data_IF_076614009308
#
_entry.id   IF_076614009308
#
_cell.length_a   1.000
_cell.length_b   1.000
_cell.length_c   1.000
_cell.angle_alpha   90.00
_cell.angle_beta   90.00
_cell.angle_gamma   90.00
#
_symmetry.space_group_name_H-M   'P 1'
#
loop_
_entity.id
_entity.type
_entity.pdbx_description
1 polymer ?
#
# COMPACT_ATOMS: atom_id res chain seq x y z
N UNK A 1 -20.92 -2.09 7.31
CA UNK A 1 -19.76 -1.74 6.71
C UNK A 1 -19.26 -0.43 6.94
N UNK A 2 -18.10 -0.08 7.59
CA UNK A 2 -17.49 1.18 8.09
C UNK A 2 -16.94 1.92 5.90
N UNK A 3 -17.83 2.76 5.80
CA UNK A 3 -17.54 3.45 4.74
C UNK A 3 -16.18 4.43 5.29
N UNK A 4 -15.02 4.88 4.92
CA UNK A 4 -14.06 5.22 4.99
C UNK A 4 -14.63 7.25 4.06
N UNK A 5 -14.61 8.16 4.81
CA UNK A 5 -14.84 9.33 3.70
C UNK A 5 -13.41 10.31 4.04
N UNK A 6 -13.35 10.77 2.55
CA UNK A 6 -12.01 11.82 2.61
C UNK A 6 -12.15 12.60 3.27
N UNK A 7 -11.12 13.41 4.47
CA UNK A 7 -11.38 14.47 5.16
C UNK A 7 -11.26 15.98 4.41
N UNK A 8 -10.90 16.27 3.06
CA UNK A 8 -10.81 17.00 2.40
C UNK A 8 -12.41 17.51 1.88
N UNK A 9 -12.88 16.48 1.40
CA UNK A 9 -14.31 16.05 0.53
C UNK A 9 -15.34 15.78 0.55
N UNK A 10 -14.70 15.02 1.83
CA UNK A 10 -16.49 14.10 2.53
C UNK A 10 -17.19 13.03 1.50
N UNK A 11 -16.46 12.78 0.47
CA UNK A 11 -16.30 11.86 -0.50
C UNK A 11 -15.70 10.24 -0.22
N UNK A 12 -16.83 9.06 0.03
CA UNK A 12 -16.35 7.39 0.39
C UNK A 12 -15.65 6.75 -1.21
N UNK A 13 -14.67 6.90 -0.60
CA UNK A 13 -13.35 5.81 -2.29
C UNK A 13 -13.68 4.65 -2.03
N UNK A 14 -13.51 4.22 -3.33
CA UNK A 14 -14.13 2.45 -3.70
C UNK A 14 -12.71 2.21 -2.93
N UNK A 15 -11.50 2.59 -3.66
CA UNK A 15 -10.41 2.12 -2.90
C UNK A 15 -9.36 3.43 -2.43
N UNK A 16 -8.63 3.36 -1.42
CA UNK A 16 -8.15 4.27 -1.10
C UNK A 16 -6.29 4.30 -1.49
N UNK A 17 -6.45 3.18 -2.29
CA UNK A 17 -4.92 2.47 -2.52
C UNK A 17 -4.15 3.59 -3.58
N UNK A 18 -3.08 3.94 -3.34
CA UNK A 18 -1.93 4.66 -3.91
C UNK A 18 -1.40 4.11 -5.33
N UNK A 19 -1.15 4.51 -6.23
CA UNK A 19 -0.49 4.08 -7.64
C UNK A 19 0.87 3.83 -7.08
N UNK A 20 1.88 4.27 -6.34
CA UNK A 20 3.33 3.90 -5.48
C UNK A 20 3.03 2.82 -4.89
N UNK A 21 1.82 2.65 -3.81
CA UNK A 21 2.06 0.89 -3.05
C UNK A 21 1.67 -0.06 -4.17
N UNK A 22 0.53 0.38 -5.21
CA UNK A 22 0.28 -0.74 -6.45
C UNK A 22 1.23 -1.23 -7.13
N UNK A 23 2.36 -0.28 -7.54
CA UNK A 23 3.68 -0.49 -8.38
C UNK A 23 4.85 -1.40 -7.17
N UNK A 24 4.98 -0.76 -6.22
CA UNK A 24 5.72 -1.48 -4.90
C UNK A 24 4.45 -3.26 -4.45
N UNK A 25 3.93 -3.32 -4.96
CA UNK A 25 3.22 -4.76 -4.59
C UNK A 25 3.19 -5.28 -5.52
N UNK A 26 3.18 -4.77 -6.71
CA UNK A 26 3.17 -5.27 -8.09
C UNK A 26 5.16 -6.06 -8.78
N UNK A 27 5.91 -4.91 -8.18
CA UNK A 27 7.60 -5.71 -8.15
C UNK A 27 8.06 -6.31 -7.49
N UNK A 28 7.45 -5.99 -5.89
CA UNK A 28 7.82 -7.28 -4.41
C UNK A 28 6.96 -8.97 -5.36
N UNK A 29 6.09 -8.73 -5.76
CA UNK A 29 5.31 -9.85 -6.12
C UNK A 29 6.05 -10.97 -7.75
N UNK A 30 6.04 -9.62 -8.08
CA UNK A 30 7.27 -10.47 -9.63
C UNK A 30 8.82 -11.13 -9.49
N UNK A 31 8.87 -10.27 -8.16
CA UNK A 31 10.96 -10.76 -7.69
C UNK A 31 10.45 -11.82 -6.95
N UNK A 32 9.66 -12.19 -6.09
CA UNK A 32 9.30 -13.54 -5.32
C UNK A 32 8.69 -14.27 -6.46
N UNK A 33 7.71 -13.92 -7.22
CA UNK A 33 7.18 -15.04 -8.58
C UNK A 33 8.17 -16.19 -8.91
N UNK A 34 9.54 -14.35 -9.58
CA UNK A 34 10.80 -15.35 -10.32
C UNK A 34 11.80 -15.92 -9.56
N UNK A 35 11.91 -15.83 -8.03
CA UNK A 35 12.53 -16.40 -7.19
C UNK A 35 12.24 -17.98 -6.71
N UNK A 36 10.39 -18.21 -6.75
CA UNK A 36 10.05 -19.35 -6.66
C UNK A 36 10.53 -20.45 -8.11
N UNK A 37 10.07 -19.71 -9.28
CA UNK A 37 10.68 -19.89 -10.18
C UNK A 37 11.79 -21.03 -10.42
N UNK A 38 12.87 -20.13 -10.23
CA UNK A 38 14.33 -20.88 -10.31
C UNK A 38 14.64 -21.60 -8.98
N UNK A 39 13.62 -21.56 -8.39
CA UNK A 39 14.25 -22.36 -6.64
C UNK A 39 13.61 -23.92 -7.96
N UNK A 40 12.30 -23.71 -8.10
CA UNK A 40 11.99 -24.92 -8.69
C UNK A 40 12.97 -25.59 -9.80
N UNK A 41 13.08 -24.93 -10.93
CA UNK A 41 14.25 -25.31 -11.63
C UNK A 41 15.57 -25.72 -11.33
N UNK A 42 16.01 -25.59 -10.35
CA UNK A 42 17.33 -25.83 -9.77
C UNK A 42 17.20 -27.18 -9.18
N UNK A 43 15.57 -27.06 -8.35
CA UNK A 43 15.78 -28.58 -8.07
C UNK A 43 15.38 -29.91 -8.98
N UNK A 44 14.64 -29.38 -10.20
CA UNK A 44 14.57 -30.07 -11.54
C UNK A 44 16.18 -30.35 -11.86
N UNK A 45 16.76 -29.23 -12.14
CA UNK A 45 18.32 -29.68 -12.34
C UNK A 45 19.02 -30.63 -11.52
N UNK A 46 18.72 -30.44 -10.10
CA UNK A 46 19.15 -31.70 -9.11
C UNK A 46 19.10 -32.71 -9.16
N UNK A 47 17.68 -33.21 -9.73
CA UNK A 47 16.77 -34.39 -10.04
C UNK A 47 17.17 -34.92 -11.51
N UNK A 48 17.42 -34.52 -12.33
CA UNK A 48 17.55 -34.49 -13.81
C UNK A 48 19.46 -35.14 -13.89
N UNK A 49 20.08 -33.98 -13.03
CA UNK A 49 21.52 -34.41 -12.55
C UNK A 49 22.21 -36.06 -13.49
N UNK A 50 21.75 -36.87 -12.62
CA UNK A 50 21.92 -38.28 -12.88
C UNK A 50 21.39 -38.97 -13.90
N UNK A 51 20.44 -38.42 -14.81
CA UNK A 51 18.98 -38.82 -15.62
C UNK A 51 19.89 -38.90 -17.43
N UNK A 52 19.60 -39.03 -18.14
CA UNK A 52 19.96 -39.63 -19.74
C UNK A 52 19.56 -37.88 -19.97
N UNK A 53 18.96 -37.08 -19.66
CA UNK A 53 18.52 -35.60 -20.07
C UNK A 53 19.18 -34.82 -18.66
N UNK A 54 19.91 -33.57 -19.22
CA UNK A 54 20.46 -33.30 -18.38
C UNK A 54 19.64 -31.56 -18.61
N UNK A 55 19.18 -31.16 -17.63
CA UNK A 55 18.37 -29.78 -17.60
C UNK A 55 19.36 -28.52 -16.73
N UNK A 56 19.57 -27.65 -16.95
CA UNK A 56 20.33 -26.31 -16.47
C UNK A 56 19.16 -25.30 -15.74
N UNK A 57 19.24 -24.73 -14.86
CA UNK A 57 17.90 -23.72 -14.70
C UNK A 57 18.96 -22.34 -14.72
N UNK A 58 19.85 -22.35 -15.43
CA UNK A 58 20.43 -21.00 -15.96
C UNK A 58 20.97 -19.94 -14.48
N UNK A 59 21.04 -18.65 -14.65
CA UNK A 59 21.37 -17.69 -13.86
C UNK A 59 20.10 -17.32 -13.12
N UNK A 60 20.53 -16.84 -11.91
CA UNK A 60 19.74 -16.32 -10.77
C UNK A 60 18.85 -15.37 -11.33
N UNK A 61 17.45 -14.98 -11.00
CA UNK A 61 16.60 -13.89 -11.96
C UNK A 61 17.05 -12.46 -11.51
N UNK A 62 17.18 -11.60 -12.34
CA UNK A 62 17.50 -9.92 -11.66
C UNK A 62 15.99 -9.38 -11.49
N UNK A 63 16.23 -8.81 -9.86
CA UNK A 63 14.94 -8.26 -8.62
C UNK A 63 14.92 -6.50 -9.50
N UNK A 64 13.52 -6.69 -10.14
CA UNK A 64 13.00 -5.48 -10.16
C UNK A 64 13.32 -4.59 -8.88
N UNK A 65 13.71 -3.34 -9.06
CA UNK A 65 13.79 -2.20 -7.85
C UNK A 65 12.38 -2.22 -7.09
N UNK A 66 12.80 -2.45 -6.06
CA UNK A 66 11.47 -1.79 -4.77
C UNK A 66 11.32 -1.05 -4.26
N UNK A 67 11.12 -0.12 -4.62
CA UNK A 67 11.30 1.63 -4.05
C UNK A 67 10.60 1.48 -2.68
N UNK A 68 10.91 1.91 -1.52
CA UNK A 68 9.58 2.00 -0.49
C UNK A 68 9.45 3.35 -0.51
N UNK A 69 7.87 3.02 -0.07
CA UNK A 69 6.90 4.43 0.27
C UNK A 69 7.49 5.26 0.98
N UNK A 70 7.96 6.16 -0.12
CA UNK A 70 8.25 6.90 0.82
C UNK A 70 7.36 8.57 1.75
N UNK A 71 6.82 8.39 3.02
CA UNK A 71 6.04 9.19 3.05
C UNK A 71 6.25 10.45 3.63
N UNK A 72 5.78 11.82 2.80
CA UNK A 72 5.86 13.26 3.01
C UNK A 72 5.91 13.47 4.36
N UNK A 73 6.79 14.29 4.64
CA UNK A 73 6.75 15.05 6.19
C UNK A 73 5.82 15.92 6.22
N UNK A 74 4.53 15.47 6.42
CA UNK A 74 3.21 16.16 6.54
C UNK A 74 2.96 15.77 7.90
N UNK A 75 2.98 16.87 9.07
CA UNK A 75 3.06 16.74 10.21
C UNK A 75 1.56 17.27 10.83
N UNK A 76 0.89 15.21 10.49
CA UNK A 76 -0.65 15.88 10.38
C UNK A 76 -1.30 15.84 11.53
N UNK A 77 -2.46 16.80 12.50
CA UNK A 77 -2.64 16.99 13.41
C UNK A 77 -4.23 16.29 13.73
N UNK A 78 -3.89 16.19 15.40
CA UNK A 78 -5.17 15.43 15.94
C UNK A 78 -6.40 16.38 15.86
N UNK A 79 -7.54 15.88 14.92
CA UNK A 79 -8.59 17.19 15.33
C UNK A 79 -9.34 15.87 15.84
N UNK A 80 -10.77 16.50 16.52
CA UNK A 80 -11.82 15.69 17.56
C UNK A 80 -12.90 16.14 16.84
N UNK A 81 -13.65 14.99 16.12
CA UNK A 81 -15.00 15.14 16.01
C UNK A 81 -16.43 14.78 16.65
N UNK A 82 -16.98 16.07 17.05
CA UNK A 82 -18.16 15.75 18.14
C UNK A 82 -18.98 15.10 17.30
N UNK A 83 -19.51 14.82 16.47
CA UNK A 83 -20.41 13.80 15.66
C UNK A 83 -20.46 12.34 15.59
N UNK A 84 -19.37 11.87 15.75
CA UNK A 84 -18.91 10.81 16.56
C UNK A 84 -18.28 10.67 17.71
N UNK A 85 -18.05 11.10 18.48
CA UNK A 85 -16.58 11.22 19.38
C UNK A 85 -15.59 10.76 19.68
N UNK A 86 -15.25 10.73 17.98
CA UNK A 86 -13.51 10.50 17.67
C UNK A 86 -12.86 11.23 17.35
N UNK A 87 -11.55 11.01 17.33
CA UNK A 87 -10.11 11.97 16.95
C UNK A 87 -10.12 10.83 15.87
N UNK A 88 -9.37 11.94 14.65
CA UNK A 88 -8.35 11.39 13.49
C UNK A 88 -7.18 12.48 13.19
N UNK A 89 -6.38 11.95 12.44
CA UNK A 89 -5.31 13.12 12.04
C UNK A 89 -6.01 13.44 11.07
N UNK A 90 -5.96 14.61 10.84
CA UNK A 90 -5.54 15.47 9.14
C UNK A 90 -4.66 16.59 9.17
N UNK A 91 -4.59 16.76 7.80
CA UNK A 91 -3.55 18.09 7.53
C UNK A 91 -3.96 19.76 8.55
N UNK A 92 -2.86 19.94 8.83
CA UNK A 92 -3.03 21.10 9.30
C UNK A 92 -4.15 22.11 8.71
N UNK A 93 -4.15 22.22 7.60
CA UNK A 93 -4.79 23.27 6.82
C UNK A 93 -6.07 22.66 6.63
N UNK A 94 -6.40 21.69 6.60
CA UNK A 94 -7.81 21.26 6.97
C UNK A 94 -8.32 20.87 8.34
N UNK A 95 -7.82 21.32 9.45
CA UNK A 95 -8.21 21.69 10.32
C UNK A 95 -8.40 23.06 10.85
N UNK A 96 -7.74 23.61 10.08
CA UNK A 96 -7.82 25.55 10.41
C UNK A 96 -8.63 25.89 9.07
N UNK A 97 -9.33 25.18 8.43
CA UNK A 97 -10.36 25.30 7.37
C UNK A 97 -11.51 24.99 7.32
N UNK A 98 -12.11 23.84 8.37
CA UNK A 98 -12.81 22.90 8.39
C UNK A 98 -12.84 21.63 7.40
N UNK A 99 -13.33 20.48 8.35
CA UNK A 99 -12.55 18.84 7.97
C UNK A 99 -13.89 18.18 8.08
N UNK A 100 -14.17 17.06 6.86
CA UNK A 100 -15.08 16.32 6.98
C UNK A 100 -15.07 15.15 7.34
N UNK A 101 -15.24 14.71 8.90
CA UNK A 101 -15.80 13.75 9.94
C UNK A 101 -15.22 12.18 8.98
N UNK A 102 -14.04 11.56 8.92
CA UNK A 102 -13.85 10.43 8.47
C UNK A 102 -14.60 9.27 8.64
N UNK A 103 -15.05 8.98 9.76
CA UNK A 103 -16.25 7.78 9.88
C UNK A 103 -17.65 7.97 9.64
N UNK A 104 -18.33 9.34 9.37
CA UNK A 104 -19.65 9.79 9.05
C UNK A 104 -19.82 10.82 7.47
N UNK A 105 -19.07 11.28 7.20
CA UNK A 105 -19.02 12.51 6.00
C UNK A 105 -19.39 13.73 6.96
N UNK A 106 -20.23 13.93 8.04
CA UNK A 106 -20.92 15.19 8.68
C UNK A 106 -19.24 16.18 8.51
N UNK A 107 -19.43 17.09 8.35
CA UNK A 107 -19.06 18.36 7.90
C UNK A 107 -18.38 19.43 9.42
N UNK A 108 -17.27 19.41 9.91
CA UNK A 108 -16.72 19.44 11.09
C UNK A 108 -16.43 21.50 10.54
N UNK A 109 -17.16 22.15 10.70
CA UNK A 109 -16.63 23.38 10.76
C UNK A 109 -15.95 23.80 12.12
N UNK A 110 -14.88 24.88 11.57
CA UNK A 110 -14.46 24.78 13.39
C UNK A 110 -15.44 26.14 14.22
N UNK A 111 -15.50 25.54 15.22
CA UNK A 111 -16.13 25.82 16.42
C UNK A 111 -15.08 26.98 16.94
N UNK A 112 -15.23 28.34 16.56
CA UNK A 112 -14.59 28.84 17.65
C UNK A 112 -14.16 29.04 19.01
#
# INVERSE_FOLDING_TARGET
MLELFCPSCGLAGESYITEDVLELAIAMTKNKAMDMIHKEFKKMERQFRKGPVTFKAGKPPKHEREDPIRSGIEAMEIASFPCCQRTAKVKPILKMTGCYCPFCGVKNYEVE
#
